data_IF_855007518182
#
_entry.id   IF_855007518182
#
_cell.length_a   1.000
_cell.length_b   1.000
_cell.length_c   1.000
_cell.angle_alpha   90.00
_cell.angle_beta   90.00
_cell.angle_gamma   90.00
#
_symmetry.space_group_name_H-M   'P 1'
#
loop_
_entity.id
_entity.type
_entity.pdbx_description
1 polymer ?
#
# COMPACT_ATOMS: atom_id res chain seq x y z
N UNK A 1 8.51 2.85 -26.75
CA UNK A 1 7.75 3.03 -26.60
C UNK A 1 7.79 3.97 -26.42
N UNK A 2 7.81 4.59 -26.39
CA UNK A 2 7.76 5.50 -26.10
C UNK A 2 7.27 5.89 -25.06
N UNK A 3 7.06 5.90 -25.07
CA UNK A 3 7.08 6.51 -23.96
C UNK A 3 6.67 7.16 -24.19
N UNK A 4 6.03 7.82 -23.56
CA UNK A 4 5.49 7.91 -22.81
C UNK A 4 5.73 8.70 -22.47
N UNK A 5 5.62 9.03 -21.69
CA UNK A 5 6.22 8.86 -20.40
C UNK A 5 4.89 9.08 -19.99
N UNK A 6 4.88 10.32 -19.25
CA UNK A 6 4.18 10.62 -18.18
C UNK A 6 2.68 10.31 -18.34
N UNK A 7 2.46 9.52 -18.95
CA UNK A 7 0.77 9.24 -19.30
C UNK A 7 0.73 7.20 -19.22
N UNK A 8 1.74 7.06 -18.61
CA UNK A 8 1.63 5.48 -18.04
C UNK A 8 1.11 5.93 -17.17
N UNK A 9 0.32 4.26 -17.16
CA UNK A 9 -0.12 3.88 -15.81
C UNK A 9 0.86 2.88 -15.08
N UNK A 10 1.78 2.61 -15.86
CA UNK A 10 3.21 1.73 -15.41
C UNK A 10 3.98 2.52 -13.58
N UNK A 11 4.20 1.48 -13.05
CA UNK A 11 4.97 2.09 -11.61
C UNK A 11 5.82 0.50 -11.64
N UNK A 12 7.54 0.94 -11.08
CA UNK A 12 8.22 0.44 -10.85
C UNK A 12 7.82 -0.11 -9.71
N UNK A 13 8.16 -1.70 -9.67
CA UNK A 13 8.04 -2.08 -7.49
C UNK A 13 8.48 -1.84 -6.75
N UNK A 14 10.14 -1.45 -7.14
CA UNK A 14 10.98 -0.63 -6.22
C UNK A 14 10.25 0.53 -6.08
N UNK A 15 9.49 1.25 -6.59
CA UNK A 15 8.75 2.68 -5.95
C UNK A 15 7.49 2.23 -5.52
N UNK A 16 6.72 1.11 -5.76
CA UNK A 16 5.95 0.64 -5.00
C UNK A 16 6.15 0.47 -3.21
N UNK A 17 7.54 0.01 -3.49
CA UNK A 17 8.27 0.02 -2.03
C UNK A 17 8.10 1.04 -0.84
N UNK A 18 7.73 1.29 -0.03
CA UNK A 18 8.02 2.37 0.72
C UNK A 18 6.79 3.91 0.51
N UNK A 19 5.96 3.61 -0.36
CA UNK A 19 5.27 4.69 -0.56
C UNK A 19 4.38 5.04 0.28
N UNK A 20 3.82 5.96 0.52
CA UNK A 20 3.09 6.52 1.37
C UNK A 20 1.61 5.71 1.36
N UNK A 21 0.60 5.27 2.27
CA UNK A 21 -0.65 5.03 2.08
C UNK A 21 -1.46 6.02 3.32
N UNK A 22 -2.32 6.57 2.33
CA UNK A 22 -3.64 7.71 3.10
C UNK A 22 -4.65 7.10 3.40
N UNK A 23 -5.43 7.75 4.38
CA UNK A 23 -6.68 7.55 4.38
C UNK A 23 -7.79 8.71 3.37
N UNK A 24 -9.12 8.22 2.38
CA UNK A 24 -9.46 9.29 2.34
C UNK A 24 -9.82 10.50 2.33
N UNK A 25 -9.63 10.55 3.37
CA UNK A 25 -9.30 12.05 4.64
C UNK A 25 -7.88 12.93 4.11
N UNK A 26 -6.64 12.21 3.29
CA UNK A 26 -5.93 12.60 3.48
C UNK A 26 -4.61 12.20 4.20
N UNK A 27 -4.85 11.31 5.35
CA UNK A 27 -4.52 11.46 6.41
C UNK A 27 -3.54 10.27 6.25
N UNK A 28 -2.18 10.41 6.66
CA UNK A 28 -1.09 9.37 6.12
C UNK A 28 -1.53 8.24 7.67
N UNK A 29 -1.37 6.91 6.53
CA UNK A 29 -1.53 5.49 7.63
C UNK A 29 -0.61 4.91 7.81
N UNK A 30 0.53 5.35 6.81
CA UNK A 30 2.07 4.29 6.53
C UNK A 30 2.33 4.06 5.40
N UNK A 31 2.47 2.94 5.35
CA UNK A 31 3.33 2.93 3.72
C UNK A 31 3.59 1.49 3.24
N UNK A 32 3.38 1.57 1.68
CA UNK A 32 3.80 0.27 1.42
C UNK A 32 5.21 -0.94 1.43
N UNK A 33 4.86 -1.99 2.71
CA UNK A 33 6.37 -2.73 2.97
C UNK A 33 6.58 -3.61 2.06
N UNK A 34 5.54 -4.13 1.70
CA UNK A 34 5.83 -5.41 0.29
C UNK A 34 4.70 -5.71 -0.47
N UNK A 35 4.97 -6.81 -1.49
CA UNK A 35 3.93 -6.44 -2.44
C UNK A 35 4.36 -7.93 -2.57
N UNK A 36 3.03 -9.16 -2.89
CA UNK A 36 2.36 -10.63 -2.71
C UNK A 36 2.13 -10.50 -4.34
N UNK A 37 2.84 -11.44 -4.49
CA UNK A 37 2.54 -12.11 -6.32
C UNK A 37 2.35 -13.52 -6.21
N UNK A 38 1.44 -13.62 -7.15
CA UNK A 38 1.05 -15.40 -7.46
C UNK A 38 1.90 -15.51 -8.33
N UNK A 39 2.96 -16.83 -8.62
CA UNK A 39 3.87 -16.36 -9.17
C UNK A 39 3.52 -17.17 -10.60
N UNK A 40 2.44 -18.03 -10.47
CA UNK A 40 1.89 -19.10 -11.53
C UNK A 40 1.10 -18.15 -12.27
N UNK A 41 0.21 -17.30 -11.89
CA UNK A 41 -0.40 -16.27 -13.02
C UNK A 41 0.42 -15.10 -13.05
N UNK A 42 1.06 -14.45 -12.28
CA UNK A 42 1.90 -13.01 -12.66
C UNK A 42 1.32 -12.25 -12.03
N UNK A 43 -0.02 -12.50 -11.44
CA UNK A 43 -0.93 -11.23 -10.74
C UNK A 43 -0.41 -10.68 -9.64
N UNK A 44 -0.37 -9.66 -9.27
CA UNK A 44 -0.42 -9.00 -8.22
C UNK A 44 -2.01 -9.70 -6.93
N UNK A 45 -1.43 -10.18 -5.69
CA UNK A 45 -2.36 -10.43 -5.02
C UNK A 45 -2.56 -9.04 -4.09
N UNK A 46 -2.01 -8.74 -3.15
CA UNK A 46 -2.05 -8.02 -2.08
C UNK A 46 -0.72 -7.53 -2.04
N UNK A 47 -0.91 -5.97 -1.33
CA UNK A 47 -0.15 -5.33 -0.77
C UNK A 47 0.20 -5.77 0.76
N UNK A 48 1.30 -5.43 1.42
CA UNK A 48 1.73 -5.32 2.82
C UNK A 48 1.69 -4.19 3.47
N UNK A 49 1.01 -3.30 4.22
CA UNK A 49 1.22 -2.36 4.53
C UNK A 49 1.47 -2.40 5.89
N UNK A 50 2.44 -0.82 6.72
CA UNK A 50 3.32 -0.95 7.63
C UNK A 50 2.35 0.28 8.51
N UNK A 51 1.88 0.00 9.46
CA UNK A 51 1.46 1.24 10.26
C UNK A 51 1.91 1.15 11.65
N UNK A 52 3.35 0.91 11.91
CA UNK A 52 3.66 1.32 12.95
C UNK A 52 4.03 3.15 13.22
N UNK A 53 4.02 2.92 14.51
CA UNK A 53 4.15 4.17 14.79
C UNK A 53 3.06 5.43 14.62
N UNK A 54 2.32 5.05 13.70
CA UNK A 54 1.11 6.22 13.57
C UNK A 54 0.00 5.89 14.32
N UNK A 55 0.06 4.77 14.66
CA UNK A 55 -1.16 3.85 15.63
C UNK A 55 -0.58 3.80 17.02
N UNK A 56 0.41 4.10 17.31
CA UNK A 56 1.12 4.66 19.05
C UNK A 56 1.05 2.68 19.52
N UNK A 57 1.02 1.80 18.79
CA UNK A 57 0.96 0.82 18.86
C UNK A 57 2.46 -0.48 18.61
N UNK A 58 3.15 0.14 17.85
CA UNK A 58 4.46 -0.33 17.28
C UNK A 58 3.77 -0.85 16.04
N UNK A 59 4.70 -1.17 15.38
CA UNK A 59 4.65 -1.41 13.85
C UNK A 59 3.38 -2.91 13.75
N UNK A 60 2.68 -2.49 13.09
CA UNK A 60 1.93 -3.94 12.44
C UNK A 60 1.82 -3.87 11.13
N UNK A 61 1.96 -5.39 10.43
CA UNK A 61 1.10 -5.54 9.02
C UNK A 61 -0.05 -6.44 8.51
N UNK A 62 -0.51 -5.51 7.45
CA UNK A 62 -2.07 -5.35 6.92
C UNK A 62 -1.47 -6.17 5.50
N UNK A 63 -2.32 -6.90 5.44
CA UNK A 63 -2.71 -7.46 3.90
C UNK A 63 -3.36 -6.62 3.26
N UNK A 64 -3.77 -5.46 2.46
CA UNK A 64 -4.51 -5.32 1.50
C UNK A 64 -4.04 -5.58 0.36
N UNK A 65 -5.71 -6.46 -0.36
CA UNK A 65 -5.73 -6.78 -1.86
C UNK A 65 -5.19 -5.47 -2.95
N UNK A 66 -4.60 -6.05 -3.76
CA UNK A 66 -4.19 -4.86 -4.35
C UNK A 66 -5.31 -3.94 -5.45
N UNK A 67 -6.37 -4.19 -5.65
CA UNK A 67 -7.74 -4.07 -5.92
C UNK A 67 -8.05 -2.71 -5.53
N UNK A 68 -7.90 -2.71 -4.01
CA UNK A 68 -8.56 -2.01 -2.93
C UNK A 68 -7.50 -0.50 -2.81
N UNK A 69 -6.17 -0.82 -3.65
CA UNK A 69 -5.14 0.22 -3.73
C UNK A 69 -5.07 1.02 -4.58
N UNK A 70 -5.45 2.39 -4.61
CA UNK A 70 -5.71 3.62 -5.62
C UNK A 70 -4.80 4.39 -5.68
N UNK A 71 -3.75 4.58 -6.60
CA UNK A 71 -2.65 5.45 -6.76
C UNK A 71 -3.43 7.03 -7.05
N UNK A 72 -2.87 7.75 -5.70
CA UNK A 72 -2.84 9.39 -6.52
C UNK A 72 -1.84 10.27 -6.89
N UNK A 73 -1.94 10.21 -8.15
CA UNK A 73 -0.66 11.15 -8.79
C UNK A 73 -0.41 12.39 -8.47
N UNK A 74 -1.62 13.10 -8.13
CA UNK A 74 -1.26 14.33 -6.81
C UNK A 74 -0.65 14.17 -5.60
N UNK A 75 -0.75 13.15 -4.89
CA UNK A 75 -0.06 13.10 -3.88
C UNK A 75 0.67 12.15 -3.67
N UNK A 76 1.43 11.46 -4.99
CA UNK A 76 2.56 10.72 -4.84
C UNK A 76 1.94 9.06 -3.57
N UNK A 77 0.87 8.71 -3.49
CA UNK A 77 0.74 8.07 -2.04
C UNK A 77 -0.94 7.17 -2.55
N UNK A 78 -0.96 5.82 -2.01
CA UNK A 78 -1.91 5.26 -2.45
C UNK A 78 -2.95 5.74 -1.21
N UNK A 79 -4.41 5.69 -1.73
CA UNK A 79 -5.56 5.65 -1.20
C UNK A 79 -5.87 4.60 -0.50
N UNK A 80 -6.54 4.21 0.65
CA UNK A 80 -7.59 3.44 0.69
C UNK A 80 -8.56 3.69 1.60
N UNK A 81 -9.98 2.95 1.33
CA UNK A 81 -10.70 3.18 2.15
C UNK A 81 -11.22 2.78 3.51
N UNK A 82 -9.93 3.18 3.96
CA UNK A 82 -10.14 2.47 5.76
C UNK A 82 -9.43 3.70 6.59
N UNK A 83 -10.34 3.62 7.72
CA UNK A 83 -9.74 4.42 8.77
C UNK A 83 -8.92 4.08 9.58
N UNK A 84 -7.82 5.25 10.41
CA UNK A 84 -7.23 4.96 11.57
C UNK A 84 -7.97 3.51 12.61
N UNK A 85 -8.82 4.06 12.77
CA UNK A 85 -9.60 3.21 13.69
C UNK A 85 -10.05 2.06 13.00
N UNK A 86 -10.11 1.96 12.33
CA UNK A 86 -10.66 0.46 11.49
C UNK A 86 -8.98 -0.16 11.39
N UNK A 87 -8.09 0.42 11.06
CA UNK A 87 -6.79 -0.25 11.11
C UNK A 87 -6.40 -1.39 12.54
N UNK A 88 -6.77 -0.16 13.72
CA UNK A 88 -6.29 -0.33 14.73
C UNK A 88 -7.12 -1.12 15.33
N UNK A 89 -8.30 -1.87 15.05
CA UNK A 89 -8.98 -2.90 15.71
C UNK A 89 -8.91 -4.05 14.81
N UNK A 90 -8.68 -4.17 13.77
CA UNK A 90 -7.92 -5.01 12.90
C UNK A 90 -6.85 -5.80 13.10
N UNK A 91 -7.09 -7.12 12.78
CA UNK A 91 -5.41 -7.84 13.22
C UNK A 91 -4.44 -7.88 12.51
N UNK A 92 -3.12 -7.51 12.84
CA UNK A 92 -2.26 -7.53 12.05
C UNK A 92 -1.20 -9.04 11.65
N UNK A 93 -0.79 -8.97 10.72
CA UNK A 93 0.00 -10.63 10.44
C UNK A 93 1.45 -10.44 10.93
N UNK A 94 1.89 -11.34 11.38
CA UNK A 94 3.41 -11.61 11.17
C UNK A 94 3.59 -11.69 9.41
N UNK A 95 4.48 -10.51 9.16
CA UNK A 95 4.90 -10.54 8.08
C UNK A 95 6.47 -11.56 7.88
N UNK A 96 6.64 -11.79 7.08
CA UNK A 96 8.57 -12.03 7.12
C UNK A 96 8.87 -12.63 5.17
N UNK A 97 10.17 -11.82 5.11
CA UNK A 97 10.48 -11.75 3.96
C UNK A 97 11.37 -12.91 3.91
#
# INVERSE_FOLDING_TARGET
MTTNTGHTSAIRASKVIGTTVKDSAGQRLGEVKDVVLDKQTNSILFGVMSFGGVLGIGEKFHPVPWAALNYDEGENAYVINLTKDQLKAAPGIRWKS
#
